data_IF_225584709065
#
_entry.id   IF_225584709065
#
_cell.length_a   1.000
_cell.length_b   1.000
_cell.length_c   1.000
_cell.angle_alpha   90.00
_cell.angle_beta   90.00
_cell.angle_gamma   90.00
#
_symmetry.space_group_name_H-M   'P 1'
#
loop_
_entity.id
_entity.type
_entity.pdbx_description
1 polymer ?
#
# COMPACT_ATOMS: atom_id res chain seq x y z
N UNK A 1 -8.95 -18.88 7.81
CA UNK A 1 -8.51 -19.13 6.22
C UNK A 1 -7.09 -19.84 6.18
N UNK A 2 -6.91 -20.61 5.20
CA UNK A 2 -5.51 -21.24 4.77
C UNK A 2 -4.28 -20.47 4.52
N UNK A 3 -2.89 -20.62 4.72
CA UNK A 3 -2.11 -20.47 3.85
C UNK A 3 -2.30 -20.92 2.32
N UNK A 4 -2.78 -19.32 1.59
CA UNK A 4 -2.23 -19.98 0.40
C UNK A 4 -1.13 -18.81 0.11
N UNK A 5 -0.50 -19.16 -1.41
CA UNK A 5 0.36 -17.63 -2.23
C UNK A 5 -0.16 -16.75 -2.22
N UNK A 6 0.21 -15.56 -2.19
CA UNK A 6 0.15 -14.38 -1.83
C UNK A 6 0.68 -13.31 -2.63
N UNK A 7 0.25 -12.97 -3.50
CA UNK A 7 0.92 -11.93 -4.70
C UNK A 7 0.13 -10.76 -4.50
N UNK A 8 0.54 -9.65 -5.23
CA UNK A 8 0.72 -8.32 -4.72
C UNK A 8 0.43 -7.52 -6.09
N UNK A 9 -0.25 -6.62 -6.66
CA UNK A 9 -0.15 -5.77 -7.96
C UNK A 9 -0.33 -4.31 -7.53
N UNK A 10 0.59 -3.34 -7.84
CA UNK A 10 -0.07 -2.27 -8.09
C UNK A 10 0.11 -1.59 -9.65
N UNK A 11 -0.89 -0.38 -9.39
CA UNK A 11 -0.90 0.18 -10.96
C UNK A 11 -0.74 1.81 -10.67
N UNK A 12 0.43 2.45 -11.14
CA UNK A 12 0.13 4.18 -11.01
C UNK A 12 -0.52 4.61 -12.16
N UNK A 13 -1.47 5.68 -12.17
CA UNK A 13 -2.00 6.56 -13.23
C UNK A 13 -1.54 7.79 -13.57
N UNK A 14 -1.50 8.22 -14.27
CA UNK A 14 -1.10 9.98 -14.47
C UNK A 14 -2.85 10.44 -14.61
N UNK A 15 -2.47 12.30 -14.50
CA UNK A 15 -3.91 12.79 -14.09
C UNK A 15 -4.64 12.55 -15.38
N UNK A 16 -4.65 12.06 -16.27
CA UNK A 16 -5.40 11.72 -17.67
C UNK A 16 -5.80 10.00 -17.42
N UNK A 17 -5.82 9.40 -16.56
CA UNK A 17 -6.22 7.83 -16.27
C UNK A 17 -5.14 6.69 -17.27
N UNK A 18 -4.33 7.51 -17.41
CA UNK A 18 -3.32 6.64 -18.59
C UNK A 18 -2.52 5.59 -17.49
N UNK A 19 -2.08 4.50 -17.70
CA UNK A 19 -1.35 3.27 -16.26
C UNK A 19 -0.12 4.17 -16.95
N UNK A 20 1.22 4.29 -16.06
CA UNK A 20 2.28 4.71 -16.23
C UNK A 20 3.31 3.47 -15.58
N UNK A 21 2.48 2.45 -14.70
CA UNK A 21 2.85 1.61 -14.18
C UNK A 21 2.10 0.75 -14.13
N UNK A 22 2.47 -0.64 -14.29
CA UNK A 22 1.63 -1.85 -13.85
C UNK A 22 2.38 -3.06 -13.80
N UNK A 23 2.64 -3.67 -12.46
CA UNK A 23 3.16 -4.17 -11.83
C UNK A 23 2.76 -5.32 -10.82
N UNK A 24 3.09 -6.62 -10.55
CA UNK A 24 3.27 -7.55 -9.50
C UNK A 24 4.11 -8.28 -9.10
N UNK A 25 3.91 -8.54 -8.26
CA UNK A 25 4.86 -9.47 -7.65
C UNK A 25 4.62 -10.56 -6.47
N UNK A 26 5.32 -11.54 -6.70
CA UNK A 26 5.06 -12.56 -5.55
C UNK A 26 5.60 -11.94 -3.88
N UNK A 27 4.51 -12.21 -2.80
CA UNK A 27 5.14 -11.45 -1.75
C UNK A 27 5.84 -12.65 -0.78
N UNK A 28 4.99 -13.47 -0.39
CA UNK A 28 5.26 -14.61 0.47
C UNK A 28 4.00 -15.91 0.79
N UNK A 29 4.54 -17.12 0.91
CA UNK A 29 3.68 -17.92 1.48
C UNK A 29 3.46 -17.30 3.05
N UNK A 30 2.55 -17.60 3.48
CA UNK A 30 1.64 -17.02 4.82
C UNK A 30 1.37 -15.40 5.41
N UNK A 31 1.09 -14.79 4.16
CA UNK A 31 0.39 -13.24 4.55
C UNK A 31 -0.33 -13.58 4.65
N UNK A 32 -1.21 -12.86 5.79
CA UNK A 32 -3.06 -12.57 5.57
C UNK A 32 -3.35 -11.40 4.63
N UNK A 33 -4.64 -11.77 4.51
CA UNK A 33 -5.12 -10.57 3.28
C UNK A 33 -5.10 -9.30 3.96
N UNK A 34 -4.64 -8.70 4.87
CA UNK A 34 -4.47 -7.33 5.47
C UNK A 34 -3.25 -6.76 5.19
N UNK A 35 -2.06 -8.26 5.49
CA UNK A 35 -0.48 -7.96 5.17
C UNK A 35 -0.16 -8.19 3.91
N UNK A 36 -0.81 -8.68 2.64
CA UNK A 36 -1.04 -8.31 1.22
C UNK A 36 -0.79 -7.49 0.82
N UNK A 37 -2.37 -6.77 1.22
CA UNK A 37 -2.51 -5.20 1.32
C UNK A 37 -1.57 -4.27 1.39
N UNK A 38 -1.20 -4.22 2.43
CA UNK A 38 -0.50 -3.53 3.33
C UNK A 38 1.15 -3.05 2.45
N UNK A 39 1.45 -4.52 1.99
CA UNK A 39 2.84 -4.90 0.93
C UNK A 39 2.51 -4.20 -0.58
N UNK A 40 1.15 -4.40 -1.26
CA UNK A 40 0.53 -3.77 -2.18
C UNK A 40 1.17 -1.93 -2.16
N UNK A 41 0.39 -1.85 -0.94
CA UNK A 41 0.22 -0.24 -0.89
C UNK A 41 1.74 0.52 -0.78
N UNK A 42 2.24 -0.66 0.13
CA UNK A 42 4.13 0.45 0.47
C UNK A 42 4.60 0.07 -0.99
N UNK A 43 4.30 -0.99 -1.69
CA UNK A 43 4.97 -0.86 -3.09
C UNK A 43 4.65 0.15 -3.95
N UNK A 44 3.49 -0.08 -4.38
CA UNK A 44 3.10 1.33 -5.00
C UNK A 44 3.23 2.78 -4.65
N UNK A 45 3.86 2.99 -3.09
CA UNK A 45 3.94 4.47 -2.35
C UNK A 45 5.59 4.45 -3.17
N UNK A 46 6.28 2.96 -2.80
CA UNK A 46 7.94 3.35 -2.66
C UNK A 46 8.32 3.49 -4.48
N UNK A 47 7.51 2.96 -5.61
CA UNK A 47 7.57 2.82 -6.66
C UNK A 47 7.19 4.37 -7.34
N UNK A 48 6.14 5.38 -6.68
CA UNK A 48 5.75 6.47 -6.67
C UNK A 48 6.58 7.94 -6.06
N UNK A 49 6.92 7.63 -5.15
CA UNK A 49 8.68 7.89 -4.66
C UNK A 49 9.30 8.12 -5.27
N UNK A 50 10.20 6.74 -5.47
CA UNK A 50 11.00 6.84 -7.06
C UNK A 50 11.24 6.88 -7.61
N UNK A 51 10.01 7.76 -8.49
CA UNK A 51 9.70 8.61 -10.02
C UNK A 51 9.48 9.84 -9.24
N UNK A 52 9.81 10.61 -8.19
CA UNK A 52 9.52 12.17 -7.66
C UNK A 52 8.33 12.49 -8.09
N UNK A 53 7.00 11.54 -7.67
CA UNK A 53 5.93 11.92 -7.53
C UNK A 53 5.48 12.85 -6.26
N UNK A 54 4.91 13.93 -6.36
CA UNK A 54 4.39 14.89 -5.05
C UNK A 54 3.49 14.26 -4.66
N UNK A 55 2.50 14.86 -5.38
CA UNK A 55 0.82 14.10 -5.05
C UNK A 55 0.28 12.78 -5.70
N UNK A 56 -0.39 12.53 -5.14
CA UNK A 56 -0.81 10.61 -4.64
C UNK A 56 -2.33 10.59 -4.12
N UNK A 57 -3.01 9.62 -5.44
CA UNK A 57 -4.28 9.73 -4.53
C UNK A 57 -5.08 8.32 -4.62
N UNK A 58 -4.64 6.95 -3.91
CA UNK A 58 -4.41 6.13 -3.86
C UNK A 58 -5.91 5.35 -3.71
N UNK A 59 -6.42 4.09 -4.42
CA UNK A 59 -7.22 3.81 -4.35
C UNK A 59 -7.37 1.91 -4.09
N UNK A 60 -7.62 1.44 -2.83
CA UNK A 60 -7.85 0.01 -2.13
C UNK A 60 -9.33 -0.21 -1.89
N UNK A 61 -9.28 -1.22 -1.68
CA UNK A 61 -10.64 -2.02 -1.11
C UNK A 61 -10.69 -2.64 0.19
N UNK A 62 -9.34 -2.33 0.52
CA UNK A 62 -9.23 -2.63 1.82
C UNK A 62 -9.50 -1.90 3.32
N UNK A 63 -10.52 -2.05 3.36
CA UNK A 63 -11.36 -0.66 4.60
C UNK A 63 -10.38 -0.58 5.67
N UNK A 64 -9.97 -2.02 6.30
CA UNK A 64 -9.14 -2.31 7.48
C UNK A 64 -7.92 -1.49 7.74
N UNK A 65 -7.24 -1.51 6.50
CA UNK A 65 -5.93 -1.11 5.95
C UNK A 65 -6.33 0.63 5.70
N UNK A 66 -7.21 1.12 4.60
CA UNK A 66 -7.49 2.59 4.50
C UNK A 66 -8.00 3.58 6.21
N UNK A 67 -8.32 2.58 7.01
CA UNK A 67 -8.78 3.36 8.15
C UNK A 67 -7.59 3.41 8.83
N UNK A 68 -7.24 2.72 8.85
CA UNK A 68 -5.53 2.15 10.01
C UNK A 68 -4.54 3.45 9.28
N UNK A 69 -4.24 3.46 7.98
CA UNK A 69 -3.31 4.67 7.28
C UNK A 69 -4.11 6.53 7.57
N UNK A 70 -5.40 5.82 7.27
CA UNK A 70 -6.46 7.45 7.70
C UNK A 70 -6.02 7.76 9.03
N UNK A 71 -5.60 6.80 9.97
CA UNK A 71 -5.56 6.87 11.53
C UNK A 71 -6.57 6.51 12.64
N UNK A 72 -7.74 6.22 11.66
CA UNK A 72 -9.00 6.36 12.40
C UNK A 72 -8.64 4.93 13.01
N UNK A 73 -8.33 4.35 12.42
CA UNK A 73 -8.46 2.56 13.52
C UNK A 73 -6.57 2.62 14.22
N UNK A 74 -6.25 1.63 14.97
CA UNK A 74 -5.44 1.53 16.00
C UNK A 74 -4.63 0.71 15.27
N UNK A 75 -3.55 0.21 15.06
CA UNK A 75 -3.11 -0.72 14.44
C UNK A 75 -2.56 -1.80 16.09
N UNK A 76 -3.50 -2.44 16.48
CA UNK A 76 -2.81 -3.75 17.54
C UNK A 76 -2.40 -4.70 17.26
N UNK A 77 -1.98 -5.17 16.30
CA UNK A 77 -0.97 -6.25 16.25
C UNK A 77 -0.17 -6.17 15.76
N UNK A 78 1.05 -6.39 16.83
CA UNK A 78 2.63 -5.95 16.36
C UNK A 78 3.16 -6.41 15.05
N UNK A 79 2.65 -7.63 14.50
CA UNK A 79 3.13 -7.84 12.94
C UNK A 79 2.89 -6.93 11.84
N UNK A 80 1.86 -6.37 12.36
CA UNK A 80 1.46 -5.31 11.21
C UNK A 80 1.75 -3.88 11.38
N UNK A 81 2.47 -3.90 12.64
CA UNK A 81 2.40 -2.22 12.87
C UNK A 81 4.12 -2.06 11.89
N UNK A 82 5.10 -3.40 12.09
CA UNK A 82 6.41 -2.69 10.52
C UNK A 82 5.79 -2.32 9.26
N UNK A 83 4.40 -2.78 9.25
CA UNK A 83 4.14 -2.38 7.61
C UNK A 83 3.29 -1.43 7.79
N UNK A 84 2.25 -0.85 8.84
CA UNK A 84 2.07 0.49 9.17
C UNK A 84 2.95 1.58 9.16
N UNK A 85 4.12 1.39 10.13
CA UNK A 85 4.78 2.31 10.19
C UNK A 85 6.03 2.54 8.86
N UNK A 86 6.65 1.41 8.13
CA UNK A 86 6.70 1.42 6.72
C UNK A 86 5.57 2.21 5.49
N UNK A 87 4.52 2.24 5.60
CA UNK A 87 3.41 2.94 4.96
C UNK A 87 3.44 4.78 5.11
N UNK A 88 3.26 4.78 6.59
CA UNK A 88 3.18 5.87 7.12
C UNK A 88 4.45 6.70 6.42
N UNK A 89 5.97 6.44 6.95
CA UNK A 89 7.52 6.73 6.32
C UNK A 89 7.08 7.09 5.09
N UNK A 90 6.87 6.09 3.79
CA UNK A 90 6.59 6.85 2.84
C UNK A 90 5.05 7.74 2.29
N UNK A 91 4.49 7.78 3.28
CA UNK A 91 3.20 8.77 3.13
C UNK A 91 3.95 9.73 3.24
N UNK A 92 4.50 10.44 4.40
CA UNK A 92 4.94 11.57 4.76
C UNK A 92 5.72 12.29 3.78
N UNK A 93 6.39 11.36 2.57
CA UNK A 93 7.40 11.73 1.51
C UNK A 93 6.65 12.29 0.54
N UNK A 94 5.41 12.32 0.54
CA UNK A 94 4.49 13.13 -0.49
C UNK A 94 3.87 14.16 0.26
N UNK A 95 3.63 15.21 -1.01
CA UNK A 95 3.34 16.98 -0.56
C UNK A 95 1.74 16.69 -0.48
N UNK A 96 1.28 15.82 -1.10
CA UNK A 96 -0.36 15.26 -0.67
C UNK A 96 -0.49 14.45 -1.08
N UNK A 97 -1.12 13.31 -0.13
CA UNK A 97 -2.31 12.27 -0.25
C UNK A 97 -2.83 12.11 0.06
N UNK A 98 -3.90 10.66 -0.46
CA UNK A 98 -5.08 10.55 0.00
C UNK A 98 -5.53 8.91 -0.23
N UNK A 99 -6.22 8.33 0.46
CA UNK A 99 -6.52 6.72 0.62
C UNK A 99 -7.74 6.60 1.16
#
# INVERSE_FOLDING_TARGET
ESPGYSAVGWVLKDSRNNEVVVKGSFVNENYSATQAFYVGLIRGLQEAFERKIAHILVYGDSGVVCNQINQHWCVRNKRLLKFYDKAMDLVRCFESFEI
#
